data_IF_718852095159
#
_entry.id   IF_718852095159
#
_cell.length_a   1.000
_cell.length_b   1.000
_cell.length_c   1.000
_cell.angle_alpha   90.00
_cell.angle_beta   90.00
_cell.angle_gamma   90.00
#
_symmetry.space_group_name_H-M   'P 1'
#
loop_
_entity.id
_entity.type
_entity.pdbx_description
1 polymer ?
#
# COMPACT_ATOMS: atom_id res chain seq x y z
N UNK A 1 27.08 -34.05 -36.87
CA UNK A 1 27.23 -33.34 -35.55
C UNK A 1 26.98 -34.25 -34.29
N UNK A 2 26.25 -35.50 -34.84
CA UNK A 2 26.58 -36.73 -33.80
C UNK A 2 27.90 -37.71 -33.67
N UNK A 3 28.28 -37.54 -34.72
CA UNK A 3 29.70 -37.95 -35.23
C UNK A 3 30.91 -37.45 -33.89
N UNK A 4 30.52 -36.05 -34.23
CA UNK A 4 31.49 -34.93 -34.03
C UNK A 4 31.66 -35.19 -32.36
N UNK A 5 30.42 -35.10 -31.34
CA UNK A 5 30.03 -35.57 -30.36
C UNK A 5 30.77 -36.79 -29.92
N UNK A 6 30.62 -37.72 -30.34
CA UNK A 6 31.07 -39.18 -30.72
C UNK A 6 32.68 -39.51 -30.21
N UNK A 7 33.07 -38.28 -31.14
CA UNK A 7 34.80 -38.21 -31.09
C UNK A 7 35.53 -37.91 -29.84
N UNK A 8 34.71 -36.36 -29.58
CA UNK A 8 35.31 -35.85 -28.71
C UNK A 8 34.95 -36.15 -26.95
N UNK A 9 33.66 -37.21 -26.96
CA UNK A 9 33.75 -37.73 -26.03
C UNK A 9 34.72 -39.16 -26.07
N UNK A 10 35.41 -39.38 -27.41
CA UNK A 10 36.07 -40.86 -27.18
C UNK A 10 37.70 -39.86 -26.75
N UNK A 11 37.67 -38.49 -27.15
CA UNK A 11 39.24 -37.77 -26.52
C UNK A 11 38.76 -37.61 -25.26
N UNK A 12 38.47 -37.56 -24.57
CA UNK A 12 37.95 -37.03 -23.55
C UNK A 12 38.35 -38.03 -22.56
N UNK A 13 38.12 -39.21 -23.30
CA UNK A 13 37.83 -40.94 -21.91
C UNK A 13 39.37 -40.96 -21.97
N UNK A 14 39.85 -40.82 -23.38
CA UNK A 14 41.06 -41.01 -23.68
C UNK A 14 42.36 -40.54 -22.83
N UNK A 15 41.86 -38.76 -22.39
CA UNK A 15 42.78 -38.06 -21.80
C UNK A 15 42.94 -38.42 -20.29
N UNK A 16 41.26 -39.01 -19.95
CA UNK A 16 41.21 -39.31 -18.75
C UNK A 16 41.81 -40.38 -18.42
N UNK A 17 41.97 -41.44 -19.33
CA UNK A 17 42.82 -42.64 -18.81
C UNK A 17 44.34 -42.32 -18.96
N UNK A 18 44.36 -41.56 -19.48
CA UNK A 18 46.66 -41.28 -19.51
C UNK A 18 46.39 -40.62 -18.67
N UNK A 19 45.44 -39.30 -18.13
CA UNK A 19 45.85 -38.59 -16.55
C UNK A 19 45.61 -39.63 -15.57
N UNK A 20 44.63 -40.39 -15.39
CA UNK A 20 44.47 -41.30 -14.02
C UNK A 20 46.04 -42.52 -14.48
N UNK A 21 46.49 -42.89 -15.34
CA UNK A 21 48.00 -43.87 -15.15
C UNK A 21 49.19 -42.87 -14.93
N UNK A 22 49.22 -41.27 -15.42
CA UNK A 22 49.93 -40.85 -15.01
C UNK A 22 49.59 -40.41 -13.60
N UNK A 23 48.66 -40.29 -13.01
CA UNK A 23 48.45 -40.04 -11.46
C UNK A 23 49.13 -41.05 -10.50
N UNK A 24 48.75 -42.17 -10.81
CA UNK A 24 49.00 -43.79 -10.67
C UNK A 24 50.69 -44.29 -10.42
N UNK A 25 51.20 -43.28 -11.55
CA UNK A 25 52.59 -43.82 -11.42
C UNK A 25 53.11 -42.09 -10.81
N UNK A 26 53.04 -41.55 -10.27
CA UNK A 26 53.64 -40.33 -9.80
C UNK A 26 54.40 -40.34 -7.99
N UNK A 27 54.89 -40.15 -7.89
CA UNK A 27 55.06 -40.18 -6.51
C UNK A 27 54.58 -39.34 -5.20
N UNK A 28 53.60 -38.44 -6.14
CA UNK A 28 52.99 -37.82 -5.34
C UNK A 28 51.51 -37.80 -5.48
N UNK A 29 50.89 -39.27 -5.91
CA UNK A 29 49.80 -39.85 -5.77
C UNK A 29 48.86 -39.29 -4.96
N UNK A 30 49.11 -39.72 -3.83
CA UNK A 30 48.42 -39.34 -2.34
C UNK A 30 48.14 -37.57 -2.41
N UNK A 31 49.00 -36.94 -2.76
CA UNK A 31 49.28 -35.74 -2.62
C UNK A 31 47.64 -35.18 -3.70
N UNK A 32 47.80 -35.30 -4.86
CA UNK A 32 46.61 -35.12 -6.02
C UNK A 32 45.66 -35.95 -5.67
N UNK A 33 45.35 -36.78 -5.03
CA UNK A 33 44.01 -37.74 -4.21
C UNK A 33 43.92 -36.81 -2.91
N UNK A 34 44.27 -36.12 -2.39
CA UNK A 34 44.05 -35.42 -1.23
C UNK A 34 43.69 -33.60 -1.45
N UNK A 35 44.20 -33.46 -2.64
CA UNK A 35 43.95 -32.23 -3.57
C UNK A 35 42.55 -32.27 -4.45
N UNK A 36 42.31 -33.24 -5.02
CA UNK A 36 41.17 -33.25 -5.28
C UNK A 36 39.94 -33.78 -4.77
N UNK A 37 39.94 -34.42 -3.25
CA UNK A 37 39.22 -34.61 -2.01
C UNK A 37 38.45 -33.68 -1.62
N UNK A 38 40.10 -32.80 -1.17
CA UNK A 38 39.79 -31.14 -0.26
C UNK A 38 38.93 -30.24 -1.66
N UNK A 39 39.06 -30.18 -2.70
CA UNK A 39 38.43 -29.57 -3.39
C UNK A 39 36.92 -29.89 -3.99
N UNK A 40 36.37 -31.03 -3.80
CA UNK A 40 35.09 -31.54 -3.72
C UNK A 40 34.41 -31.14 -2.39
N UNK A 41 34.83 -31.71 -1.47
CA UNK A 41 34.69 -31.29 -0.30
C UNK A 41 34.29 -29.92 0.15
N UNK A 42 35.06 -28.54 -0.62
CA UNK A 42 34.55 -27.39 -0.31
C UNK A 42 33.71 -26.96 -1.53
N UNK A 43 33.32 -27.99 -2.33
CA UNK A 43 32.30 -27.37 -3.54
C UNK A 43 31.10 -28.10 -2.68
N UNK A 44 31.06 -29.19 -2.28
CA UNK A 44 29.78 -29.63 -1.54
C UNK A 44 29.20 -29.00 -0.33
N UNK A 45 30.29 -28.48 0.53
CA UNK A 45 29.83 -27.29 1.18
C UNK A 45 29.21 -26.23 0.99
N UNK A 46 30.25 -25.94 -0.08
CA UNK A 46 29.39 -24.38 -0.88
C UNK A 46 28.00 -24.40 -1.19
N UNK A 47 27.68 -25.82 -1.94
CA UNK A 47 26.81 -26.20 -3.08
C UNK A 47 25.28 -25.95 -1.65
N UNK A 48 25.67 -27.13 -0.35
CA UNK A 48 24.81 -26.97 1.01
C UNK A 48 24.35 -26.11 1.27
N UNK A 49 25.48 -24.73 1.42
CA UNK A 49 25.32 -23.46 1.99
C UNK A 49 24.33 -22.69 0.99
N UNK A 50 24.19 -22.84 -0.23
CA UNK A 50 23.17 -21.90 -0.90
C UNK A 50 22.44 -22.55 -1.03
N UNK A 51 21.93 -24.23 -0.98
CA UNK A 51 20.82 -24.36 -1.25
C UNK A 51 20.23 -24.28 0.69
N UNK A 52 20.88 -24.13 1.36
CA UNK A 52 20.19 -23.54 2.64
C UNK A 52 19.51 -22.46 2.64
N UNK A 53 20.87 -21.71 1.69
CA UNK A 53 20.37 -20.00 1.86
C UNK A 53 18.62 -19.92 0.84
N UNK A 54 19.21 -20.35 -0.48
CA UNK A 54 17.89 -20.62 -0.98
C UNK A 54 16.45 -20.77 -0.54
N UNK A 55 16.48 -22.14 0.28
CA UNK A 55 15.26 -22.96 1.14
C UNK A 55 15.12 -21.80 2.18
N UNK A 56 16.19 -20.78 2.82
CA UNK A 56 15.29 -19.78 3.87
C UNK A 56 14.89 -18.79 3.22
N UNK A 57 15.52 -18.00 2.31
CA UNK A 57 15.14 -17.21 1.30
C UNK A 57 13.82 -17.40 0.42
N UNK A 58 13.15 -18.51 -0.30
CA UNK A 58 11.84 -19.52 -0.37
C UNK A 58 10.59 -19.15 0.93
N UNK A 59 11.19 -19.16 1.87
CA UNK A 59 10.33 -19.83 3.17
C UNK A 59 9.84 -18.45 3.66
N UNK A 60 11.36 -17.57 3.79
CA UNK A 60 10.90 -15.79 4.26
C UNK A 60 9.92 -15.09 3.38
N UNK A 61 10.45 -14.88 2.14
CA UNK A 61 9.28 -15.07 0.74
C UNK A 61 7.92 -15.50 0.91
N UNK A 62 7.55 -16.32 0.98
CA UNK A 62 6.24 -17.34 1.36
C UNK A 62 5.25 -16.55 2.29
N UNK A 63 5.90 -16.85 3.46
CA UNK A 63 5.45 -15.62 4.84
C UNK A 63 5.02 -14.52 4.80
N UNK A 64 5.93 -13.93 4.24
CA UNK A 64 5.99 -12.21 4.05
C UNK A 64 4.44 -12.19 2.95
N UNK A 65 4.51 -13.02 1.80
CA UNK A 65 3.34 -13.16 0.56
C UNK A 65 1.94 -13.33 1.51
N UNK A 66 2.24 -14.55 2.81
CA UNK A 66 1.43 -14.45 3.65
C UNK A 66 0.70 -13.38 4.69
N UNK A 67 1.33 -12.76 5.29
CA UNK A 67 1.17 -11.41 5.72
C UNK A 67 0.37 -10.54 4.55
N UNK A 68 0.95 -10.02 3.78
CA UNK A 68 0.70 -9.22 2.76
C UNK A 68 -0.90 -9.46 2.42
N UNK A 69 -1.43 -11.23 2.04
CA UNK A 69 -2.30 -11.21 1.79
C UNK A 69 -3.45 -10.85 3.28
N UNK A 70 -2.67 -11.71 4.04
CA UNK A 70 -4.17 -11.32 5.45
C UNK A 70 -4.14 -9.88 5.72
N UNK A 71 -3.32 -8.69 5.69
CA UNK A 71 -3.04 -7.29 5.43
C UNK A 71 -4.39 -6.32 4.76
N UNK A 72 -3.85 -7.18 3.30
CA UNK A 72 -5.02 -6.95 2.39
C UNK A 72 -6.57 -6.88 2.80
N UNK A 73 -7.14 -8.69 3.11
CA UNK A 73 -8.03 -8.77 3.17
C UNK A 73 -8.57 -8.39 4.79
N UNK A 74 -7.94 -7.69 5.50
CA UNK A 74 -8.65 -6.94 6.55
C UNK A 74 -8.37 -5.58 6.55
N UNK A 75 -8.04 -5.11 5.37
CA UNK A 75 -8.12 -4.17 4.64
C UNK A 75 -9.19 -3.76 3.82
N UNK A 76 -10.13 -4.68 3.31
CA UNK A 76 -10.99 -4.84 2.15
C UNK A 76 -12.28 -5.20 3.04
N UNK A 77 -12.29 -5.80 4.21
CA UNK A 77 -13.20 -5.86 5.32
C UNK A 77 -13.25 -4.94 5.85
N UNK A 78 -12.95 -4.28 6.47
CA UNK A 78 -12.52 -2.73 7.06
C UNK A 78 -13.35 -1.64 6.15
N UNK A 79 -12.67 -1.71 4.81
CA UNK A 79 -13.44 -1.00 3.88
C UNK A 79 -14.72 -1.27 3.42
N UNK A 80 -15.01 -2.44 3.21
CA UNK A 80 -16.61 -3.14 2.90
C UNK A 80 -17.21 -2.91 4.76
N UNK A 81 -17.04 -2.59 5.66
CA UNK A 81 -17.93 -2.30 7.27
C UNK A 81 -17.85 -0.07 6.53
N UNK A 82 -16.91 0.20 6.51
CA UNK A 82 -16.95 1.29 6.41
C UNK A 82 -18.38 1.96 5.33
N UNK A 83 -18.41 1.15 4.09
CA UNK A 83 -19.07 1.46 3.16
C UNK A 83 -20.48 1.40 3.41
N UNK A 84 -20.53 0.12 4.34
CA UNK A 84 -22.24 -0.97 4.55
C UNK A 84 -22.52 0.38 5.39
N UNK A 85 -22.02 0.53 6.85
CA UNK A 85 -22.37 1.96 7.73
C UNK A 85 -22.59 3.27 7.27
N UNK A 86 -21.73 3.93 6.13
CA UNK A 86 -21.94 4.81 5.57
C UNK A 86 -23.17 5.16 4.59
N UNK A 87 -23.36 3.57 4.25
CA UNK A 87 -25.14 3.54 3.20
C UNK A 87 -25.98 3.07 4.36
N UNK A 88 -26.38 2.85 5.62
CA UNK A 88 -26.93 2.80 6.50
C UNK A 88 -27.42 4.03 7.32
N UNK A 89 -26.25 4.72 7.25
CA UNK A 89 -25.96 6.32 7.92
C UNK A 89 -27.42 7.53 6.53
N UNK A 90 -26.52 7.01 5.46
CA UNK A 90 -27.71 7.34 4.69
C UNK A 90 -29.25 7.40 4.51
N UNK A 91 -29.31 5.77 4.55
CA UNK A 91 -30.54 5.56 4.61
C UNK A 91 -31.13 6.05 5.81
N UNK A 92 -30.97 5.71 7.38
CA UNK A 92 -31.60 6.72 8.20
C UNK A 92 -31.82 8.20 8.24
N UNK A 93 -30.84 8.57 7.48
CA UNK A 93 -30.74 10.07 7.40
C UNK A 93 -31.79 10.58 6.44
N UNK A 94 -32.41 9.75 5.88
CA UNK A 94 -32.99 10.13 4.54
C UNK A 94 -34.30 10.85 5.11
N UNK A 95 -34.48 12.31 4.87
CA UNK A 95 -35.39 13.34 5.07
C UNK A 95 -34.63 14.20 6.18
N UNK A 96 -33.57 13.94 6.60
CA UNK A 96 -32.79 15.20 7.88
C UNK A 96 -32.08 15.62 7.21
N UNK A 97 -31.43 17.30 7.32
CA UNK A 97 -30.79 17.76 6.38
C UNK A 97 -29.22 17.48 6.87
N UNK A 98 -29.20 16.48 5.82
CA UNK A 98 -27.45 16.51 5.53
C UNK A 98 -26.73 17.71 5.41
N UNK A 99 -25.89 17.60 6.52
CA UNK A 99 -25.25 19.11 6.12
C UNK A 99 -23.94 18.84 5.81
N UNK A 100 -23.61 18.90 4.69
CA UNK A 100 -22.36 18.51 3.68
C UNK A 100 -21.44 19.82 4.45
N UNK A 101 -19.80 19.04 4.12
CA UNK A 101 -19.12 20.29 4.42
C UNK A 101 -19.21 21.25 2.83
N UNK A 102 -18.90 21.97 3.22
CA UNK A 102 -18.74 23.20 2.12
C UNK A 102 -17.85 22.56 1.00
N UNK A 103 -17.07 21.63 1.09
CA UNK A 103 -15.50 21.84 0.11
C UNK A 103 -16.30 20.34 -0.62
N UNK A 104 -17.44 20.02 -0.12
CA UNK A 104 -17.89 18.57 -1.15
C UNK A 104 -18.65 19.92 -2.22
N UNK A 105 -19.50 20.97 -1.84
CA UNK A 105 -19.98 21.70 -2.78
C UNK A 105 -18.94 22.37 -3.90
N UNK A 106 -18.13 22.10 -3.20
CA UNK A 106 -16.64 23.31 -4.17
C UNK A 106 -16.03 24.17 -3.56
N UNK A 107 -16.74 24.68 -2.68
CA UNK A 107 -16.35 26.16 -1.57
C UNK A 107 -15.07 25.71 -1.33
N UNK A 108 -14.23 27.15 -1.16
CA UNK A 108 -12.67 26.76 -0.85
C UNK A 108 -12.16 28.42 -0.28
N UNK A 109 -11.03 27.46 0.50
CA UNK A 109 -10.64 29.62 1.41
C UNK A 109 -10.20 30.55 0.28
N UNK A 110 -10.67 31.75 0.26
CA UNK A 110 -10.10 32.48 -0.77
C UNK A 110 -8.75 33.20 -0.44
N UNK A 111 -8.32 32.88 0.61
CA UNK A 111 -6.62 33.28 0.26
C UNK A 111 -5.90 32.09 -0.18
N UNK A 112 -6.27 30.78 0.32
CA UNK A 112 -4.92 29.63 0.30
C UNK A 112 -5.69 28.88 -0.78
N UNK A 113 -6.82 29.00 -1.47
CA UNK A 113 -7.18 27.83 -2.68
C UNK A 113 -7.87 26.27 -2.45
N UNK A 114 -7.26 26.27 -1.08
CA UNK A 114 -7.67 25.27 -0.09
C UNK A 114 -8.91 24.84 -0.29
N UNK A 115 -9.23 23.61 -0.33
CA UNK A 115 -10.83 22.63 0.03
C UNK A 115 -11.28 23.77 1.31
N UNK A 116 -12.51 23.77 1.44
CA UNK A 116 -13.11 23.69 2.73
C UNK A 116 -13.37 22.38 3.87
N UNK A 117 -12.76 21.91 4.49
CA UNK A 117 -13.06 20.51 5.06
C UNK A 117 -14.38 21.02 6.43
N UNK A 118 -14.11 22.03 7.26
CA UNK A 118 -14.96 22.61 7.94
C UNK A 118 -16.11 22.01 7.74
N UNK A 119 -16.64 21.37 8.85
CA UNK A 119 -18.27 20.90 8.92
C UNK A 119 -19.22 21.92 9.62
N UNK A 120 -20.29 22.43 9.29
CA UNK A 120 -21.34 23.25 9.49
C UNK A 120 -21.68 23.25 11.14
N UNK A 121 -21.49 21.96 11.73
CA UNK A 121 -21.49 22.44 13.20
C UNK A 121 -20.17 23.03 14.04
N UNK A 122 -19.41 22.93 13.40
CA UNK A 122 -18.00 23.78 13.72
C UNK A 122 -17.82 25.16 13.75
N UNK A 123 -18.24 25.19 12.35
CA UNK A 123 -18.51 26.22 11.49
C UNK A 123 -19.13 27.33 12.21
N UNK A 124 -20.42 27.25 13.23
CA UNK A 124 -21.54 27.78 14.18
C UNK A 124 -20.74 28.33 15.34
N UNK A 125 -19.63 27.30 15.69
CA UNK A 125 -18.75 27.93 17.12
C UNK A 125 -17.94 28.90 16.60
N UNK A 126 -17.74 29.68 15.40
CA UNK A 126 -16.57 30.03 15.41
C UNK A 126 -17.38 31.00 14.66
N UNK A 127 -16.52 32.82 14.34
CA UNK A 127 -16.74 33.89 14.02
C UNK A 127 -16.51 33.59 12.46
N UNK A 128 -16.77 32.71 11.83
CA UNK A 128 -16.65 32.15 10.10
C UNK A 128 -17.52 32.71 9.83
N UNK A 129 -17.70 33.11 8.38
CA UNK A 129 -18.92 34.09 7.79
C UNK A 129 -18.75 32.70 6.46
N UNK A 130 -20.25 32.90 6.22
CA UNK A 130 -20.41 32.34 4.70
C UNK A 130 -21.22 33.11 3.66
N UNK A 131 -21.27 32.46 2.60
CA UNK A 131 -22.01 33.59 1.26
C UNK A 131 -22.15 32.07 0.61
N UNK A 132 -23.66 32.44 0.49
CA UNK A 132 -24.62 31.36 -0.03
C UNK A 132 -25.86 32.05 -1.06
N UNK A 133 -26.39 31.72 -1.92
CA UNK A 133 -27.44 32.45 -2.53
C UNK A 133 -27.41 33.82 -2.67
N UNK A 134 -26.38 34.70 -2.84
CA UNK A 134 -26.49 36.10 -2.46
C UNK A 134 -26.69 36.70 -1.08
N UNK A 135 -26.93 35.67 -0.18
CA UNK A 135 -26.87 35.82 1.33
C UNK A 135 -25.42 36.18 1.93
N UNK A 136 -25.13 36.75 2.91
CA UNK A 136 -23.66 37.21 3.48
C UNK A 136 -24.07 37.18 4.98
N UNK A 137 -23.71 36.29 5.82
CA UNK A 137 -23.33 36.38 7.42
C UNK A 137 -22.84 35.12 8.09
N UNK A 138 -22.48 35.43 9.33
CA UNK A 138 -21.96 34.52 10.28
C UNK A 138 -22.49 33.13 10.02
N UNK A 139 -21.70 32.22 10.66
CA UNK A 139 -22.34 30.74 10.84
C UNK A 139 -23.02 31.33 11.79
N UNK A 140 -22.88 31.05 12.91
CA UNK A 140 -23.39 31.04 14.24
C UNK A 140 -24.81 32.16 14.35
N UNK A 141 -25.20 32.66 13.16
CA UNK A 141 -26.32 33.36 12.77
C UNK A 141 -27.16 33.00 11.74
N UNK A 142 -26.64 31.87 11.54
CA UNK A 142 -27.27 31.08 10.33
C UNK A 142 -29.01 31.08 10.33
N UNK A 143 -29.46 31.05 11.55
CA UNK A 143 -30.92 30.88 11.60
C UNK A 143 -31.50 32.47 10.99
N UNK A 144 -30.40 33.47 10.91
CA UNK A 144 -31.37 35.00 10.47
C UNK A 144 -31.83 34.41 8.84
N UNK A 145 -31.12 33.97 8.07
CA UNK A 145 -31.71 33.53 6.58
C UNK A 145 -32.01 32.38 6.65
N UNK A 146 -31.71 31.17 7.57
CA UNK A 146 -32.59 29.76 7.52
C UNK A 146 -32.83 29.44 8.53
N UNK A 147 -34.17 29.78 8.95
CA UNK A 147 -34.65 29.46 10.43
C UNK A 147 -35.49 28.15 10.92
N UNK A 148 -35.36 27.50 9.73
CA UNK A 148 -35.57 25.72 9.34
C UNK A 148 -34.72 24.81 9.45
N UNK A 149 -33.32 25.85 9.95
CA UNK A 149 -32.29 24.82 9.45
C UNK A 149 -31.91 24.49 11.08
N UNK A 150 -31.55 23.15 11.24
CA UNK A 150 -31.32 22.49 12.71
C UNK A 150 -29.40 21.87 12.56
N UNK A 151 -28.62 22.73 13.04
CA UNK A 151 -27.37 22.41 13.02
C UNK A 151 -27.46 21.92 14.56
N UNK A 152 -27.17 20.62 14.43
CA UNK A 152 -26.77 20.03 16.35
C UNK A 152 -24.78 20.27 16.56
N UNK A 153 -24.58 20.25 17.85
CA UNK A 153 -22.90 20.55 17.54
C UNK A 153 -22.28 19.69 17.59
N UNK A 154 -22.86 18.29 17.45
CA UNK A 154 -21.94 17.14 17.21
C UNK A 154 -22.95 16.25 16.60
N UNK A 155 -22.45 15.71 15.33
CA UNK A 155 -23.40 14.33 15.22
C UNK A 155 -22.18 13.53 14.15
N UNK A 156 -22.50 12.22 14.40
CA UNK A 156 -21.62 10.98 13.68
C UNK A 156 -21.97 11.14 12.03
N UNK A 157 -22.45 12.29 11.56
CA UNK A 157 -22.64 12.64 9.83
C UNK A 157 -21.28 12.94 9.70
N UNK A 158 -19.99 13.80 10.25
CA UNK A 158 -18.81 14.66 10.03
C UNK A 158 -18.09 13.44 10.11
N UNK A 159 -18.15 11.89 10.67
CA UNK A 159 -17.49 11.08 10.20
C UNK A 159 -17.39 10.25 8.65
N UNK A 160 -19.36 10.14 7.97
CA UNK A 160 -19.42 9.79 6.78
C UNK A 160 -18.78 10.93 5.53
N UNK A 161 -19.08 12.09 6.17
CA UNK A 161 -18.23 12.99 5.24
C UNK A 161 -16.58 13.75 5.40
N UNK A 162 -16.26 12.87 6.39
CA UNK A 162 -14.71 12.89 6.30
C UNK A 162 -14.09 11.44 5.79
N UNK A 163 -14.77 10.61 5.49
CA UNK A 163 -14.78 9.46 4.37
C UNK A 163 -14.41 9.88 2.86
N UNK A 164 -15.83 10.60 2.70
CA UNK A 164 -16.16 10.99 1.48
C UNK A 164 -14.92 11.86 1.03
N UNK A 165 -14.51 12.78 1.75
CA UNK A 165 -13.41 13.98 1.75
C UNK A 165 -12.13 12.87 1.59
N UNK A 166 -11.83 12.21 2.26
CA UNK A 166 -10.56 11.62 2.19
C UNK A 166 -10.52 10.55 0.89
N UNK A 167 -11.76 10.02 0.70
CA UNK A 167 -11.78 8.63 -0.32
C UNK A 167 -11.83 9.38 -1.81
N UNK A 168 -12.35 10.92 -1.96
CA UNK A 168 -12.69 11.29 -3.39
C UNK A 168 -11.81 12.73 -3.84
N UNK A 169 -10.85 12.61 -2.29
CA UNK A 169 -10.42 14.04 -2.28
C UNK A 169 -9.50 14.79 -3.73
N UNK A 170 -8.51 13.68 -4.30
CA UNK A 170 -7.90 14.73 -5.70
C UNK A 170 -9.43 14.12 -7.14
N UNK A 171 -10.42 13.48 -6.83
CA UNK A 171 -11.39 14.08 -8.05
C UNK A 171 -12.04 15.13 -7.66
N UNK A 172 -12.60 15.64 -6.31
CA UNK A 172 -12.74 16.62 -6.17
C UNK A 172 -11.77 18.04 -6.08
N UNK A 173 -10.45 17.80 -6.01
CA UNK A 173 -9.42 19.16 -6.28
C UNK A 173 -9.72 19.05 -7.67
N UNK A 174 -9.36 18.32 -8.76
CA UNK A 174 -9.59 17.99 -10.09
C UNK A 174 -11.22 18.73 -10.40
N UNK A 175 -12.24 18.48 -9.99
CA UNK A 175 -13.69 18.89 -10.35
C UNK A 175 -13.62 20.73 -10.16
N UNK A 176 -13.22 20.53 -8.85
CA UNK A 176 -13.08 21.84 -8.63
C UNK A 176 -12.03 23.32 -8.45
N UNK A 177 -10.88 22.91 -9.07
CA UNK A 177 -9.55 23.04 -9.01
C UNK A 177 -9.12 23.71 -7.56
N UNK A 178 -9.41 22.98 -6.83
CA UNK A 178 -8.35 23.78 -5.28
C UNK A 178 -7.03 22.68 -5.12
N UNK A 179 -6.55 23.24 -4.21
CA UNK A 179 -5.56 22.98 -3.42
C UNK A 179 -5.72 22.14 -2.20
N UNK A 180 -4.63 20.86 -1.84
CA UNK A 180 -4.89 20.05 -0.75
C UNK A 180 -5.42 20.70 0.61
N UNK A 181 -6.55 20.16 0.81
CA UNK A 181 -7.36 20.66 2.41
C UNK A 181 -6.73 20.09 3.32
N UNK A 182 -6.73 20.99 4.39
CA UNK A 182 -6.24 21.09 5.89
C UNK A 182 -6.75 19.53 6.31
N UNK A 183 -7.03 18.80 6.15
CA UNK A 183 -7.39 17.84 7.00
C UNK A 183 -6.79 17.12 8.13
N UNK A 184 -7.20 17.47 9.32
CA UNK A 184 -6.12 16.81 10.49
C UNK A 184 -5.96 14.89 10.31
N UNK A 185 -5.04 15.00 10.38
CA UNK A 185 -4.26 14.03 10.08
C UNK A 185 -4.91 12.93 11.61
N UNK A 186 -6.10 12.15 10.77
CA UNK A 186 -6.04 11.18 11.98
C UNK A 186 -4.85 10.37 12.54
N UNK A 187 -4.58 10.49 13.74
CA UNK A 187 -3.67 9.75 14.43
C UNK A 187 -2.38 8.89 14.26
N UNK A 188 -1.51 8.85 13.84
CA UNK A 188 -0.76 6.75 13.08
C UNK A 188 -0.62 6.33 14.93
#
# INVERSE_FOLDING_TARGET
MMLLIKEVDKQVENLNRELESFVEESTLKDILIQWTQTKRNRLCILAECLIMKAKVAVNNTKEELRIQKLRVSEKTKHEKEINDLAKDLALQMKGKYLHRPDGIGGYRWTKSNKMAVDFCNYSITTDYSYSSEGKTGKYKNYKEHYPDWDIPPNSDVSKYWMWVMCTYKEQLKEMYSTDDPDIPRTGG
#
